data_IF_365187564192
#
_entry.id   IF_365187564192
#
_cell.length_a   1.000
_cell.length_b   1.000
_cell.length_c   1.000
_cell.angle_alpha   90.00
_cell.angle_beta   90.00
_cell.angle_gamma   90.00
#
_symmetry.space_group_name_H-M   'P 1'
#
loop_
_entity.id
_entity.type
_entity.pdbx_description
1 polymer ?
#
# COMPACT_ATOMS: atom_id res chain seq x y z
N UNK A 1 47.09 -5.09 40.17
CA UNK A 1 46.16 -4.76 40.13
C UNK A 1 45.02 -4.22 38.65
N UNK A 2 44.25 -5.31 38.34
CA UNK A 2 43.87 -5.88 36.72
C UNK A 2 42.73 -4.21 36.67
N UNK A 3 42.79 -4.00 35.85
CA UNK A 3 41.69 -3.12 34.99
C UNK A 3 41.05 -3.88 33.38
N UNK A 4 40.36 -4.72 33.74
CA UNK A 4 39.36 -4.93 32.76
C UNK A 4 38.78 -4.18 31.68
N UNK A 5 39.41 -3.70 30.36
CA UNK A 5 38.72 -3.54 29.31
C UNK A 5 37.51 -3.92 28.90
N UNK A 6 36.25 -2.99 29.12
CA UNK A 6 35.10 -3.31 28.33
C UNK A 6 35.29 -2.86 27.03
N UNK A 7 34.86 -3.65 26.37
CA UNK A 7 34.21 -3.77 24.77
C UNK A 7 33.16 -3.85 24.49
N UNK A 8 33.20 -2.35 23.85
CA UNK A 8 32.20 -1.62 23.84
C UNK A 8 31.21 -2.37 22.64
N UNK A 9 30.49 -3.20 21.98
CA UNK A 9 29.79 -3.67 21.04
C UNK A 9 28.99 -2.35 20.37
N UNK A 10 29.66 -2.03 19.13
CA UNK A 10 28.62 -0.92 18.19
C UNK A 10 27.65 -1.90 17.92
N UNK A 11 26.15 -0.90 18.52
CA UNK A 11 25.13 -1.49 17.84
C UNK A 11 25.37 -0.60 16.50
N UNK A 12 24.73 -1.35 15.50
CA UNK A 12 24.86 -1.73 14.11
C UNK A 12 23.98 0.15 13.66
N UNK A 13 24.44 0.67 13.18
CA UNK A 13 24.15 1.85 12.73
C UNK A 13 23.14 1.91 11.76
N UNK A 14 21.47 1.95 12.13
CA UNK A 14 20.39 1.57 11.85
C UNK A 14 20.71 2.48 10.16
N UNK A 15 19.98 1.44 9.25
CA UNK A 15 19.60 1.77 7.61
C UNK A 15 18.83 3.04 7.59
N UNK A 16 18.67 3.64 8.80
CA UNK A 16 17.94 4.66 9.19
C UNK A 16 18.19 5.97 8.50
N UNK A 17 19.65 6.15 8.07
CA UNK A 17 20.22 6.91 7.20
C UNK A 17 20.03 7.46 5.82
N UNK A 18 19.65 6.28 5.01
CA UNK A 18 19.75 6.25 3.82
C UNK A 18 18.66 6.73 3.58
N UNK A 19 17.39 7.36 4.12
CA UNK A 19 16.00 7.83 4.19
C UNK A 19 16.18 9.29 4.06
N UNK A 20 17.15 9.91 4.77
CA UNK A 20 17.46 11.46 4.62
C UNK A 20 17.91 12.07 4.27
N UNK A 21 18.74 11.42 2.97
CA UNK A 21 19.73 12.09 1.87
C UNK A 21 19.23 11.73 0.56
N UNK A 22 17.71 10.61 0.58
CA UNK A 22 16.98 10.90 -0.88
C UNK A 22 16.33 11.90 -0.76
N UNK A 23 16.64 12.71 -1.62
CA UNK A 23 15.97 13.44 -2.53
C UNK A 23 14.44 13.32 -3.32
N UNK A 24 13.51 13.43 -2.08
CA UNK A 24 11.79 13.16 -2.71
C UNK A 24 11.59 14.10 -3.70
N UNK A 25 12.36 14.57 -4.61
CA UNK A 25 12.19 15.33 -5.31
C UNK A 25 10.45 15.96 -5.91
N UNK A 26 9.75 16.23 -5.64
CA UNK A 26 8.82 17.20 -5.95
C UNK A 26 7.06 16.52 -5.61
N UNK A 27 7.21 15.17 -4.74
CA UNK A 27 6.02 14.95 -4.32
C UNK A 27 5.21 15.77 -3.70
N UNK A 28 4.42 16.16 -3.35
CA UNK A 28 4.06 17.14 -2.41
C UNK A 28 3.03 16.14 -1.90
N UNK A 29 3.21 15.41 -0.64
CA UNK A 29 2.48 14.51 0.06
C UNK A 29 1.56 15.21 0.91
N UNK A 30 1.71 16.54 1.62
CA UNK A 30 1.10 16.86 2.10
C UNK A 30 -0.61 17.38 1.31
N UNK A 31 -0.12 18.03 0.01
CA UNK A 31 -1.37 18.17 -0.86
C UNK A 31 -2.26 17.13 -1.51
N UNK A 32 -1.58 15.61 -1.47
CA UNK A 32 -2.10 14.41 -1.67
C UNK A 32 -2.48 14.17 -0.26
N UNK A 33 -2.31 13.96 0.58
CA UNK A 33 -3.20 13.64 2.26
C UNK A 33 -4.01 14.65 2.06
N UNK A 34 -4.33 16.22 2.06
CA UNK A 34 -5.16 17.18 1.99
C UNK A 34 -6.49 17.12 1.09
N UNK A 35 -5.94 16.48 -0.66
CA UNK A 35 -7.15 16.23 -1.17
C UNK A 35 -7.90 14.59 -0.99
N UNK A 36 -7.38 13.81 -0.37
CA UNK A 36 -7.91 12.93 -0.08
C UNK A 36 -8.69 13.08 2.00
N UNK A 37 -8.29 14.22 2.60
CA UNK A 37 -8.67 14.66 3.62
C UNK A 37 -10.26 15.13 2.84
N UNK A 38 -10.27 15.95 2.26
CA UNK A 38 -11.26 16.83 1.46
C UNK A 38 -12.12 16.04 0.66
N UNK A 39 -11.94 14.36 0.26
CA UNK A 39 -12.70 13.78 -0.31
C UNK A 39 -13.83 12.70 0.28
N UNK A 40 -13.11 12.29 1.73
CA UNK A 40 -13.66 11.70 2.89
C UNK A 40 -14.62 10.93 1.92
N UNK A 41 -16.00 10.52 2.61
CA UNK A 41 -16.64 9.32 2.54
C UNK A 41 -17.23 9.30 0.59
N UNK A 42 -16.92 10.16 0.17
CA UNK A 42 -17.16 10.79 -1.57
C UNK A 42 -16.35 9.64 -1.91
N UNK A 43 -15.11 9.60 -1.59
CA UNK A 43 -14.63 7.88 -2.49
C UNK A 43 -15.37 6.58 -2.67
N UNK A 44 -15.98 6.49 -1.70
CA UNK A 44 -16.70 4.99 -1.54
C UNK A 44 -18.00 4.78 -2.62
N UNK A 45 -18.46 6.60 -2.58
CA UNK A 45 -19.50 6.67 -3.55
C UNK A 45 -19.28 6.93 -4.94
N UNK A 46 -18.18 7.29 -5.48
CA UNK A 46 -17.56 7.34 -6.35
C UNK A 46 -16.85 5.99 -7.22
N UNK A 47 -16.84 5.25 -6.23
CA UNK A 47 -16.29 3.69 -6.74
C UNK A 47 -17.06 2.41 -6.02
N UNK A 48 -18.70 2.67 -6.32
CA UNK A 48 -18.98 1.62 -6.20
C UNK A 48 -19.08 0.14 -6.49
N UNK A 49 -18.83 -0.21 -7.72
CA UNK A 49 -18.13 -1.30 -8.22
C UNK A 49 -16.77 -1.54 -7.51
N UNK A 50 -16.13 -2.92 -7.00
CA UNK A 50 -15.01 -2.67 -5.98
C UNK A 50 -14.74 -4.36 -6.33
N UNK A 51 -15.79 -4.88 -7.42
CA UNK A 51 -15.11 -6.55 -7.77
C UNK A 51 -13.77 -7.09 -7.99
N UNK A 52 -13.06 -6.53 -8.29
CA UNK A 52 -11.66 -7.25 -8.72
C UNK A 52 -10.44 -6.83 -7.26
N UNK A 53 -11.60 -5.49 -6.64
CA UNK A 53 -10.66 -5.36 -5.13
C UNK A 53 -11.55 -6.74 -4.19
N UNK A 54 -12.29 -6.75 -4.40
CA UNK A 54 -13.17 -7.86 -3.57
C UNK A 54 -12.66 -9.30 -4.04
N UNK A 55 -12.25 -9.22 -5.31
CA UNK A 55 -11.83 -10.87 -5.45
C UNK A 55 -10.58 -10.84 -5.27
N UNK A 56 -9.40 -9.76 -5.24
CA UNK A 56 -7.83 -10.19 -5.14
C UNK A 56 -7.93 -9.79 -3.42
N UNK A 57 -8.80 -9.49 -2.90
CA UNK A 57 -9.01 -9.33 -1.16
C UNK A 57 -9.20 -10.53 -0.97
N UNK A 58 -10.45 -11.58 -1.61
CA UNK A 58 -10.55 -12.79 -0.92
C UNK A 58 -9.32 -13.96 -1.02
N UNK A 59 -9.17 -13.79 -2.56
CA UNK A 59 -7.43 -14.78 -2.55
C UNK A 59 -6.91 -14.55 -1.37
N UNK A 60 -6.40 -13.17 -1.22
CA UNK A 60 -5.67 -12.82 -0.19
C UNK A 60 -5.90 -13.52 0.97
N UNK A 61 -6.62 -13.40 2.12
CA UNK A 61 -7.54 -14.28 2.71
C UNK A 61 -7.65 -15.43 3.15
N UNK A 62 -7.61 -15.82 1.53
CA UNK A 62 -7.48 -17.82 1.64
C UNK A 62 -6.33 -17.92 1.47
N UNK A 63 -4.98 -17.05 1.32
CA UNK A 63 -3.46 -17.93 1.19
C UNK A 63 -3.00 -17.71 2.52
N UNK A 64 -3.91 -16.91 3.64
CA UNK A 64 -3.07 -16.26 4.89
C UNK A 64 -3.43 -17.69 6.14
N UNK A 65 -2.61 -17.80 6.96
CA UNK A 65 -2.73 -18.94 8.11
C UNK A 65 -4.19 -18.28 8.88
N UNK A 66 -4.58 -18.80 9.71
CA UNK A 66 -5.55 -18.23 11.09
C UNK A 66 -5.35 -17.37 11.57
N UNK A 67 -6.02 -16.44 11.87
CA UNK A 67 -5.33 -15.17 12.70
C UNK A 67 -4.04 -14.61 12.13
N UNK A 68 -3.62 -14.50 11.33
CA UNK A 68 -2.52 -13.64 10.51
C UNK A 68 -2.80 -12.13 10.54
N UNK A 69 -1.56 -11.71 10.74
CA UNK A 69 -0.97 -10.31 10.96
C UNK A 69 -1.33 -9.60 9.41
N UNK A 70 -1.85 -8.86 8.81
CA UNK A 70 -1.97 -8.12 7.70
C UNK A 70 -1.84 -6.76 7.64
N UNK A 71 -0.95 -6.14 6.57
CA UNK A 71 -0.70 -4.60 6.29
C UNK A 71 -1.47 -4.09 5.58
N UNK A 72 -2.60 -3.34 5.37
CA UNK A 72 -3.92 -2.92 4.57
C UNK A 72 -2.71 -1.38 4.10
N UNK A 73 -2.05 -1.49 2.90
CA UNK A 73 -1.15 -0.47 2.91
C UNK A 73 -2.17 0.65 1.83
N UNK A 74 -2.53 2.18 2.43
CA UNK A 74 -3.40 2.96 1.60
C UNK A 74 -4.43 2.58 2.12
N UNK A 75 -4.45 2.54 3.30
CA UNK A 75 -6.43 1.68 4.07
C UNK A 75 -7.44 2.31 3.34
N UNK A 76 -7.52 3.50 3.01
CA UNK A 76 -8.57 4.81 2.96
C UNK A 76 -9.69 4.54 3.88
N UNK A 77 -10.61 4.32 3.34
CA UNK A 77 -11.95 3.85 4.53
C UNK A 77 -12.10 2.69 5.35
N UNK A 78 -11.00 1.68 4.85
CA UNK A 78 -10.98 0.57 5.06
C UNK A 78 -11.93 -0.26 4.59
N UNK A 79 -12.90 -0.23 3.59
CA UNK A 79 -13.70 -0.72 2.41
C UNK A 79 -13.39 -1.20 1.27
N UNK A 80 -13.40 -1.72 0.85
CA UNK A 80 -13.45 -3.28 1.43
C UNK A 80 -12.52 -4.12 2.01
N UNK A 81 -11.14 -3.61 1.72
CA UNK A 81 -10.17 -4.47 2.13
C UNK A 81 -10.26 -4.90 3.44
N UNK A 82 -10.23 -3.89 4.15
CA UNK A 82 -9.65 -3.87 5.94
C UNK A 82 -10.85 -4.70 6.52
N UNK A 83 -12.32 -4.48 6.01
CA UNK A 83 -13.07 -5.12 6.65
C UNK A 83 -13.16 -6.80 5.79
N UNK A 84 -12.99 -6.94 5.13
CA UNK A 84 -13.10 -8.13 4.43
C UNK A 84 -11.82 -9.00 5.27
N UNK A 85 -10.82 -8.61 5.17
CA UNK A 85 -9.56 -9.73 6.00
C UNK A 85 -9.78 -9.93 7.20
N UNK A 86 -10.69 -8.64 8.16
CA UNK A 86 -10.96 -8.50 9.31
C UNK A 86 -12.40 -9.62 10.04
N UNK A 87 -13.47 -9.70 9.04
CA UNK A 87 -14.27 -10.83 8.76
C UNK A 87 -13.85 -11.88 8.74
N UNK A 88 -12.87 -12.16 7.85
CA UNK A 88 -12.01 -13.45 7.61
C UNK A 88 -11.03 -13.80 8.88
N UNK A 89 -10.97 -13.19 10.05
CA UNK A 89 -10.30 -13.57 11.39
C UNK A 89 -8.89 -12.87 11.48
N UNK A 90 -8.55 -12.11 10.20
CA UNK A 90 -6.88 -11.80 10.29
C UNK A 90 -6.89 -10.63 11.43
N UNK A 91 -5.69 -10.00 12.19
CA UNK A 91 -5.56 -8.96 12.86
C UNK A 91 -4.88 -8.11 11.13
N UNK A 92 -5.43 -6.84 11.29
CA UNK A 92 -5.24 -5.82 10.46
C UNK A 92 -4.61 -4.48 10.75
N UNK A 93 -3.68 -4.05 10.55
CA UNK A 93 -2.74 -2.69 10.41
C UNK A 93 -3.11 -2.38 8.72
N UNK A 94 -3.68 -1.04 9.06
CA UNK A 94 -4.03 0.20 8.09
C UNK A 94 -3.24 0.80 8.31
N UNK A 95 -2.92 1.70 7.25
CA UNK A 95 -2.16 2.90 7.31
C UNK A 95 -2.63 3.77 6.15
N UNK A 96 -2.55 5.00 5.97
CA UNK A 96 -2.96 6.24 5.49
C UNK A 96 -2.89 7.18 5.75
N UNK A 97 -2.51 8.32 4.74
CA UNK A 97 -1.61 9.63 4.80
C UNK A 97 -2.96 10.71 4.97
N UNK A 98 -4.06 10.24 4.59
CA UNK A 98 -5.23 11.14 4.50
C UNK A 98 -6.10 10.59 6.64
N UNK A 99 -5.80 11.59 7.39
CA UNK A 99 -6.34 11.76 8.62
C UNK A 99 -7.73 11.25 8.60
N UNK A 100 -8.45 11.86 7.66
CA UNK A 100 -9.97 11.86 7.28
C UNK A 100 -10.35 10.34 6.83
N UNK A 101 -9.50 9.48 5.77
CA UNK A 101 -9.33 8.22 5.45
C UNK A 101 -9.25 6.99 6.90
N UNK A 102 -8.00 7.20 7.72
CA UNK A 102 -7.81 6.57 8.62
C UNK A 102 -8.91 7.20 9.67
N UNK A 103 -9.71 7.73 9.63
CA UNK A 103 -11.03 8.05 10.93
C UNK A 103 -12.08 7.53 10.83
N UNK A 104 -12.49 7.18 8.92
CA UNK A 104 -13.52 6.16 8.45
C UNK A 104 -13.20 5.54 9.14
N UNK A 105 -12.09 4.43 8.52
CA UNK A 105 -11.49 2.98 8.54
C UNK A 105 -11.97 2.43 10.45
N UNK A 106 -11.16 3.36 11.07
CA UNK A 106 -11.72 2.78 12.37
C UNK A 106 -13.42 3.44 12.61
N UNK A 107 -13.83 3.51 12.07
CA UNK A 107 -15.22 3.63 12.10
C UNK A 107 -16.19 2.59 11.38
N UNK A 108 -15.64 1.82 10.03
CA UNK A 108 -15.76 1.16 9.37
C UNK A 108 -15.54 -0.33 10.01
N UNK A 109 -14.46 -0.64 10.51
CA UNK A 109 -13.88 -1.70 10.82
C UNK A 109 -13.03 -1.64 12.29
N UNK A 110 -13.99 -1.50 13.48
CA UNK A 110 -13.19 -1.52 15.12
C UNK A 110 -12.64 -2.22 15.34
N UNK A 111 -12.37 -3.13 14.70
CA UNK A 111 -11.60 -4.47 15.21
C UNK A 111 -10.15 -4.70 14.69
N UNK A 112 -10.02 -3.46 13.69
CA UNK A 112 -8.68 -2.95 13.18
C UNK A 112 -7.65 -2.01 14.39
N UNK A 113 -6.69 -2.12 13.39
CA UNK A 113 -5.69 -1.04 13.99
C UNK A 113 -5.53 0.13 12.90
N UNK A 114 -5.76 1.61 12.96
CA UNK A 114 -5.29 2.23 11.95
C UNK A 114 -4.58 3.01 12.00
N UNK A 115 -3.63 3.53 11.58
CA UNK A 115 -2.65 4.71 11.51
C UNK A 115 -2.24 5.91 10.77
N UNK A 116 -2.49 6.92 10.61
CA UNK A 116 -1.84 7.76 10.07
C UNK A 116 -0.77 7.79 9.29
N UNK A 117 -0.39 7.81 8.70
CA UNK A 117 1.13 7.08 8.39
C UNK A 117 1.93 6.93 7.11
N UNK A 118 2.77 7.54 6.59
CA UNK A 118 3.75 7.47 5.50
C UNK A 118 4.00 5.90 5.31
N UNK A 119 3.95 5.20 4.11
CA UNK A 119 4.24 3.91 3.99
C UNK A 119 5.64 4.09 4.04
N UNK A 120 6.97 4.86 4.23
CA UNK A 120 7.78 4.43 4.45
C UNK A 120 8.44 4.89 5.99
N UNK A 121 7.27 4.82 6.70
CA UNK A 121 7.37 4.98 8.10
C UNK A 121 7.18 3.60 8.93
N UNK A 122 6.86 2.53 8.01
CA UNK A 122 6.77 1.37 8.30
C UNK A 122 7.77 0.30 8.66
N UNK A 123 8.83 0.74 8.33
CA UNK A 123 10.33 -0.06 8.49
C UNK A 123 10.85 0.99 9.99
N UNK A 124 10.47 1.87 10.09
CA UNK A 124 10.92 3.05 11.49
C UNK A 124 10.03 2.82 12.41
N UNK A 125 8.77 2.03 12.86
CA UNK A 125 7.98 1.82 13.69
C UNK A 125 7.90 0.14 13.93
N UNK A 126 8.69 -0.43 13.11
CA UNK A 126 8.54 -1.70 13.46
C UNK A 126 7.64 -2.60 13.66
N UNK A 127 6.60 -2.18 12.40
CA UNK A 127 5.21 -2.77 12.66
C UNK A 127 4.87 -3.96 12.28
N UNK A 128 6.03 -4.80 11.72
CA UNK A 128 5.74 -6.37 10.91
C UNK A 128 6.27 -6.69 11.79
N UNK A 129 7.04 -8.39 11.86
CA UNK A 129 7.08 -9.25 10.01
C UNK A 129 5.23 -9.26 9.99
N UNK A 130 4.57 -8.96 8.92
CA UNK A 130 3.58 -9.69 8.02
C UNK A 130 3.41 -10.71 7.62
N UNK A 131 2.29 -11.34 7.91
CA UNK A 131 1.95 -12.55 7.16
C UNK A 131 1.06 -12.58 5.77
N UNK A 132 0.77 -11.19 5.29
CA UNK A 132 0.54 -10.74 4.41
C UNK A 132 0.46 -8.91 3.90
N UNK A 133 0.17 -8.72 2.97
CA UNK A 133 -0.23 -7.39 2.49
C UNK A 133 -1.14 -7.46 1.71
N UNK A 134 -2.25 -6.29 1.66
CA UNK A 134 -2.81 -5.24 0.72
C UNK A 134 -2.31 -4.11 0.25
N UNK A 135 -2.49 -3.55 -0.97
CA UNK A 135 -1.79 -2.71 -1.65
C UNK A 135 -2.57 -2.39 -2.42
N UNK A 136 -4.04 -1.78 -2.33
CA UNK A 136 -4.69 -1.64 -3.57
C UNK A 136 -4.89 -0.49 -4.09
N UNK A 137 -4.59 0.19 -4.79
CA UNK A 137 -4.47 1.32 -5.47
C UNK A 137 -3.49 3.02 -4.87
N UNK A 138 -2.60 2.28 -4.07
CA UNK A 138 -2.06 3.00 -2.75
C UNK A 138 -0.58 3.48 -3.56
N UNK A 139 0.13 2.18 -4.42
CA UNK A 139 1.47 2.79 -4.59
C UNK A 139 1.13 3.33 -6.04
N UNK A 140 0.10 3.26 -6.50
CA UNK A 140 0.11 3.94 -7.91
C UNK A 140 0.11 6.26 -7.26
N UNK A 141 0.06 6.04 -6.08
CA UNK A 141 0.43 7.51 -5.71
C UNK A 141 1.97 8.15 -5.37
N UNK A 142 2.60 7.16 -5.67
CA UNK A 142 4.00 7.21 -5.42
C UNK A 142 4.55 7.55 -6.83
N UNK A 143 5.52 8.71 -6.98
CA UNK A 143 6.19 8.66 -8.32
C UNK A 143 6.98 7.24 -8.56
N UNK A 144 7.16 7.40 -10.41
CA UNK A 144 7.93 5.35 -10.41
C UNK A 144 9.42 5.31 -10.17
N UNK A 145 10.15 6.66 -9.47
CA UNK A 145 11.51 6.16 -8.99
C UNK A 145 11.13 5.13 -7.42
N UNK A 146 9.99 6.10 -6.73
CA UNK A 146 9.79 5.24 -5.38
C UNK A 146 9.22 4.19 -5.29
N UNK A 147 8.29 3.60 -6.76
CA UNK A 147 7.33 2.51 -6.10
C UNK A 147 8.48 1.67 -6.33
N UNK A 148 9.52 1.20 -7.14
CA UNK A 148 10.40 -0.06 -6.55
C UNK A 148 11.04 -0.32 -5.74
N UNK A 149 10.92 0.81 -5.03
CA UNK A 149 12.06 1.35 -3.70
C UNK A 149 10.50 0.75 -2.45
N UNK A 150 9.02 1.08 -2.71
CA UNK A 150 8.03 1.17 -1.63
C UNK A 150 7.96 -0.78 -1.58
N UNK A 151 8.27 -0.96 -2.71
CA UNK A 151 7.58 -2.66 -3.08
C UNK A 151 9.39 -3.50 -2.23
N UNK A 152 10.60 -2.71 -2.19
CA UNK A 152 11.39 -3.98 -1.69
C UNK A 152 11.46 -3.60 -0.14
N UNK A 153 10.82 -2.55 0.46
CA UNK A 153 10.47 -2.32 1.54
C UNK A 153 9.27 -2.90 2.14
N UNK A 154 8.50 -3.70 1.46
CA UNK A 154 7.28 -4.16 1.76
C UNK A 154 7.69 -5.73 1.86
N UNK A 155 8.33 -6.06 0.50
CA UNK A 155 9.22 -7.43 0.69
C UNK A 155 10.38 -7.67 1.91
N UNK A 156 10.32 -6.90 2.57
CA UNK A 156 11.47 -6.77 3.69
C UNK A 156 10.63 -6.76 4.94
N UNK A 157 9.45 -6.37 5.51
CA UNK A 157 8.17 -6.13 6.60
C UNK A 157 7.66 -7.71 6.14
N UNK A 158 7.66 -8.43 4.82
CA UNK A 158 6.62 -9.85 4.63
C UNK A 158 7.74 -10.93 5.42
N UNK A 159 6.62 -11.86 5.71
CA UNK A 159 7.37 -13.67 6.07
C UNK A 159 8.17 -13.83 4.68
N UNK A 160 8.82 -15.03 4.68
CA UNK A 160 9.38 -15.68 3.60
C UNK A 160 7.85 -16.57 3.13
N UNK A 161 8.04 -16.57 1.99
CA UNK A 161 6.36 -16.65 0.99
C UNK A 161 4.88 -16.40 1.10
N UNK A 162 5.24 -15.30 1.95
CA UNK A 162 3.78 -14.89 2.58
C UNK A 162 2.85 -13.70 1.30
N UNK A 163 2.10 -14.10 1.07
CA UNK A 163 1.29 -13.51 -0.07
C UNK A 163 1.22 -11.73 -0.13
N UNK A 164 1.04 -11.42 -1.13
CA UNK A 164 0.63 -9.96 -1.01
C UNK A 164 -0.25 -9.94 -2.28
N UNK A 165 -1.16 -9.13 -2.26
CA UNK A 165 -2.40 -8.60 -3.66
C UNK A 165 -2.15 -6.91 -3.59
N UNK A 166 -2.02 -6.74 -4.76
CA UNK A 166 -1.64 -5.09 -5.22
C UNK A 166 -2.98 -4.64 -6.27
N UNK A 167 -2.95 -3.41 -6.20
CA UNK A 167 -3.66 -3.13 -8.10
C UNK A 167 -3.08 -1.77 -8.05
N UNK A 168 -3.12 -1.59 -9.35
CA UNK A 168 -2.65 -0.31 -9.92
C UNK A 168 -3.78 0.01 -11.14
N UNK A 169 -3.34 1.07 -11.83
CA UNK A 169 -4.04 1.29 -12.94
C UNK A 169 -2.96 1.69 -14.25
N UNK A 170 -3.14 0.70 -15.39
CA UNK A 170 -2.50 0.60 -16.35
C UNK A 170 -2.44 1.91 -17.36
N UNK A 171 -1.03 2.57 -16.80
CA UNK A 171 -1.22 4.04 -17.83
C UNK A 171 0.48 4.23 -17.96
N UNK A 172 0.77 4.78 -18.37
CA UNK A 172 2.14 5.48 -19.07
C UNK A 172 2.34 6.53 -18.33
N UNK A 173 2.35 6.66 -17.55
CA UNK A 173 2.28 8.02 -16.62
C UNK A 173 2.95 8.32 -15.53
N UNK A 174 4.32 9.37 -15.03
CA UNK A 174 4.99 9.76 -13.83
C UNK A 174 4.48 10.91 -13.29
N UNK A 175 4.25 10.94 -11.95
CA UNK A 175 3.90 12.36 -11.17
C UNK A 175 3.08 12.82 -12.10
N UNK A 176 2.29 12.45 -12.67
CA UNK A 176 0.83 13.35 -13.30
C UNK A 176 -0.42 13.53 -12.51
N UNK A 177 -0.20 14.84 -12.79
CA UNK A 177 -1.23 15.87 -11.57
C UNK A 177 -2.65 15.37 -12.88
N UNK A 178 -3.69 14.99 -12.16
CA UNK A 178 -5.41 15.04 -12.23
C UNK A 178 -6.25 15.50 -11.60
N UNK A 179 -7.47 16.08 -12.30
CA UNK A 179 -8.33 16.01 -11.44
C UNK A 179 -9.25 14.82 -10.92
N UNK A 180 -9.21 14.95 -9.84
CA UNK A 180 -10.17 13.63 -8.68
C UNK A 180 -10.91 14.09 -8.00
N UNK A 181 -12.25 13.84 -7.99
CA UNK A 181 -13.59 14.26 -6.93
C UNK A 181 -13.46 15.55 -6.91
N UNK A 182 -13.31 17.24 -7.22
CA UNK A 182 -13.18 18.12 -6.86
C UNK A 182 -11.56 18.46 -6.50
N UNK A 183 -11.09 17.77 -6.50
CA UNK A 183 -9.45 18.28 -6.21
C UNK A 183 -8.21 17.55 -7.05
N UNK A 184 -7.24 17.60 -7.07
CA UNK A 184 -5.64 17.53 -7.65
C UNK A 184 -5.35 16.38 -7.10
N UNK A 185 -4.99 15.68 -7.54
CA UNK A 185 -4.15 14.65 -7.17
C UNK A 185 -2.95 14.02 -8.39
N UNK A 186 -1.92 13.67 -8.05
CA UNK A 186 -0.53 12.96 -8.64
C UNK A 186 -0.77 11.68 -8.46
N UNK A 187 -0.74 10.59 -10.04
CA UNK A 187 -0.67 9.24 -9.82
C UNK A 187 0.67 8.98 -10.69
N UNK A 188 1.14 7.33 -10.59
CA UNK A 188 2.16 7.15 -11.27
C UNK A 188 0.96 5.68 -12.09
N UNK A 189 1.78 5.15 -12.95
CA UNK A 189 1.56 3.53 -13.15
C UNK A 189 2.45 3.30 -14.40
N UNK A 190 2.26 1.97 -14.74
CA UNK A 190 3.20 1.76 -15.77
C UNK A 190 2.38 0.61 -17.06
N UNK A 191 2.92 0.12 -17.90
CA UNK A 191 2.04 -0.28 -18.90
C UNK A 191 2.26 -2.09 -18.44
N UNK A 192 1.08 -2.53 -18.44
CA UNK A 192 1.23 -4.25 -17.74
C UNK A 192 2.36 -4.59 -17.88
N UNK A 193 3.41 -5.36 -18.78
CA UNK A 193 4.36 -5.94 -18.90
C UNK A 193 5.67 -5.53 -17.79
N UNK A 194 5.78 -3.74 -18.34
CA UNK A 194 6.54 -2.82 -16.97
C UNK A 194 6.34 -3.02 -15.50
N UNK A 195 5.07 -2.87 -14.93
CA UNK A 195 4.66 -3.56 -13.77
C UNK A 195 4.93 -4.78 -13.47
N UNK A 196 4.67 -5.58 -14.33
CA UNK A 196 5.11 -7.29 -13.95
C UNK A 196 6.99 -6.90 -13.72
N UNK A 197 7.42 -6.60 -14.24
CA UNK A 197 8.76 -6.31 -14.03
C UNK A 197 9.63 -5.92 -12.73
N UNK A 198 9.23 -4.27 -12.40
CA UNK A 198 9.21 -3.79 -11.41
C UNK A 198 8.67 -4.98 -10.24
N UNK A 199 7.52 -5.51 -9.83
CA UNK A 199 7.31 -5.83 -9.03
C UNK A 199 8.02 -7.37 -8.98
N UNK A 200 8.41 -8.11 -10.10
CA UNK A 200 9.53 -9.21 -10.06
C UNK A 200 10.96 -8.40 -9.45
N UNK A 201 10.97 -7.60 -10.10
CA UNK A 201 12.57 -7.30 -9.10
C UNK A 201 12.46 -6.85 -8.37
N UNK A 202 11.40 -5.88 -7.27
CA UNK A 202 11.48 -6.20 -6.29
C UNK A 202 11.56 -7.23 -5.31
N UNK A 203 11.67 -8.53 -5.85
CA UNK A 203 11.88 -9.64 -4.66
C UNK A 203 10.74 -10.60 -5.09
N UNK A 204 9.38 -10.45 -5.64
CA UNK A 204 7.84 -11.18 -5.92
C UNK A 204 7.78 -11.97 -6.90
N UNK A 205 6.99 -12.97 -6.60
CA UNK A 205 6.74 -14.03 -7.55
C UNK A 205 5.47 -13.44 -8.04
N UNK A 206 4.96 -13.57 -9.09
CA UNK A 206 3.07 -13.10 -9.44
C UNK A 206 2.79 -14.12 -9.80
N UNK A 207 1.79 -15.11 -9.14
CA UNK A 207 1.08 -16.16 -9.05
C UNK A 207 -0.14 -15.89 -9.85
N UNK A 208 -1.08 -14.75 -10.13
CA UNK A 208 -2.01 -14.68 -10.88
C UNK A 208 -2.11 -13.27 -11.10
N UNK A 209 -2.85 -12.77 -12.10
CA UNK A 209 -3.44 -11.51 -12.34
C UNK A 209 -4.84 -11.26 -13.27
N UNK A 210 -5.61 -10.52 -13.18
CA UNK A 210 -6.50 -10.17 -13.62
C UNK A 210 -6.86 -8.48 -13.57
N UNK A 211 -7.64 -8.24 -14.88
CA UNK A 211 -8.09 -6.95 -15.20
C UNK A 211 -9.39 -6.50 -15.43
N UNK A 212 -9.96 -5.37 -14.99
CA UNK A 212 -10.91 -4.66 -15.46
C UNK A 212 -11.11 -3.75 -16.28
N UNK A 213 -11.73 -3.40 -17.07
CA UNK A 213 -12.00 -2.15 -17.59
C UNK A 213 -12.92 -1.16 -16.73
N UNK A 214 -13.00 -0.24 -15.80
CA UNK A 214 -13.86 0.54 -15.18
C UNK A 214 -14.17 1.85 -15.79
N UNK A 215 -15.69 2.36 -15.35
CA UNK A 215 -16.01 3.33 -15.24
C UNK A 215 -16.71 4.08 -14.51
N UNK A 216 -15.87 4.87 -13.27
CA UNK A 216 -16.39 5.53 -12.67
C UNK A 216 -17.51 6.08 -12.73
N UNK A 217 -18.65 6.16 -11.47
CA UNK A 217 -19.75 6.41 -11.11
C UNK A 217 -19.48 8.33 -11.57
N UNK A 218 -18.97 9.15 -10.95
CA UNK A 218 -18.46 10.54 -11.44
C UNK A 218 -17.50 10.50 -12.49
N UNK A 219 -17.73 11.85 -13.08
CA UNK A 219 -17.57 12.53 -14.25
C UNK A 219 -16.50 12.86 -14.18
N UNK A 220 -15.81 13.56 -12.84
CA UNK A 220 -14.92 13.62 -12.73
C UNK A 220 -13.50 12.18 -12.18
N UNK A 221 -13.82 11.62 -12.77
CA UNK A 221 -12.33 10.57 -12.33
C UNK A 221 -12.82 9.99 -14.31
N UNK A 222 -11.33 9.73 -15.05
CA UNK A 222 -11.85 8.97 -16.23
C UNK A 222 -12.10 7.47 -15.99
N UNK A 223 -12.05 6.57 -17.49
CA UNK A 223 -12.63 5.53 -17.66
C UNK A 223 -10.72 4.74 -17.14
N UNK A 224 -10.85 3.70 -16.73
CA UNK A 224 -9.73 3.28 -16.77
C UNK A 224 -9.45 1.58 -16.86
N UNK A 225 -8.28 1.15 -16.95
CA UNK A 225 -8.21 -0.51 -16.90
C UNK A 225 -7.29 -0.61 -15.55
N UNK A 226 -8.09 -1.04 -14.59
CA UNK A 226 -7.12 -1.82 -13.17
C UNK A 226 -6.66 -3.05 -13.38
N UNK A 227 -5.35 -2.99 -13.42
CA UNK A 227 -4.80 -4.43 -13.30
C UNK A 227 -4.77 -4.87 -11.48
N UNK A 228 -4.40 -6.40 -11.06
CA UNK A 228 -4.64 -6.78 -9.75
C UNK A 228 -3.70 -7.98 -9.81
N UNK A 229 -2.77 -7.62 -9.12
CA UNK A 229 -1.18 -9.25 -9.29
C UNK A 229 -1.71 -9.38 -7.97
N UNK A 230 -1.40 -11.08 -7.90
CA UNK A 230 -1.41 -11.70 -6.65
C UNK A 230 -0.07 -11.89 -6.63
N UNK A 231 0.44 -11.83 -5.57
CA UNK A 231 1.88 -12.09 -5.30
C UNK A 231 2.34 -12.69 -4.47
N UNK A 232 3.67 -13.35 -4.24
CA UNK A 232 4.08 -13.68 -3.11
C UNK A 232 5.91 -13.53 -3.12
N UNK A 233 6.12 -13.22 -1.58
CA UNK A 233 7.44 -12.61 -1.24
C UNK A 233 8.41 -14.02 -1.84
N UNK A 234 9.38 -13.72 -2.57
CA UNK A 234 10.15 -14.88 -2.38
C UNK A 234 11.73 -14.85 -1.56
N UNK A 235 12.03 -16.07 -1.34
CA UNK A 235 13.39 -16.20 -0.49
C UNK A 235 14.43 -14.76 -0.64
#
# INVERSE_FOLDING_TARGET
>A
VSGTDGTGEGRPKSKARAYKDFDWGGMDRAGQAAAFDSIGDRYDEAFPHKEGQIASGAWLAEQLPAGAHVLDLGCGTGLPTARQLAEAGHRVTGIDLSGAMVKLAEENVPDGEFRRMDIYEVERYDLGPFDGVAAFFSLLMLPRAEIPYALRMLHQQLREGAPMAMSMVEADVDDFSLPFLGNTIRVSGYLRDELRQVVRDAGFEICGEDSYAYAPASTDVPPEIQIFLQCRRRP
#
